data_IF_263389040565
#
_entry.id   IF_263389040565
#
_cell.length_a   1.000
_cell.length_b   1.000
_cell.length_c   1.000
_cell.angle_alpha   90.00
_cell.angle_beta   90.00
_cell.angle_gamma   90.00
#
_symmetry.space_group_name_H-M   'P 1'
#
loop_
_entity.id
_entity.type
_entity.pdbx_description
1 polymer ?
#
# COMPACT_ATOMS: atom_id res chain seq x y z
N UNK A 1 -10.57 18.99 36.73
CA UNK A 1 -11.22 19.65 35.28
C UNK A 1 -11.35 18.19 34.42
N UNK A 2 -12.36 18.21 34.24
CA UNK A 2 -13.40 17.01 33.14
C UNK A 2 -12.48 17.12 31.34
N UNK A 3 -11.38 16.34 31.33
CA UNK A 3 -10.96 16.07 29.99
C UNK A 3 -11.88 16.50 29.22
N UNK A 4 -11.87 17.13 28.03
CA UNK A 4 -12.44 17.66 26.80
C UNK A 4 -12.83 16.63 26.29
N UNK A 5 -14.06 16.21 25.74
CA UNK A 5 -14.99 14.53 25.54
C UNK A 5 -14.51 14.69 23.97
N UNK A 6 -13.48 15.61 23.15
CA UNK A 6 -12.45 15.41 22.13
C UNK A 6 -11.11 14.64 22.55
N UNK A 7 -10.45 14.77 23.01
CA UNK A 7 -9.24 14.33 23.77
C UNK A 7 -9.59 12.59 24.11
N UNK A 8 -10.54 11.88 24.47
CA UNK A 8 -10.47 10.68 24.30
C UNK A 8 -11.07 10.18 23.15
N UNK A 9 -11.31 10.76 22.07
CA UNK A 9 -11.43 9.89 21.05
C UNK A 9 -10.38 9.48 20.18
N UNK A 10 -10.28 8.22 19.38
CA UNK A 10 -9.09 7.71 18.23
C UNK A 10 -8.86 8.69 17.35
N UNK A 11 -10.36 9.53 16.82
CA UNK A 11 -10.29 10.46 15.77
C UNK A 11 -9.11 11.30 15.70
N UNK A 12 -9.23 11.93 16.52
CA UNK A 12 -8.75 13.27 17.44
C UNK A 12 -7.33 12.70 17.03
N UNK A 13 -6.78 11.96 17.75
CA UNK A 13 -5.54 11.42 17.84
C UNK A 13 -5.19 10.65 16.51
N UNK A 14 -5.64 9.85 16.30
CA UNK A 14 -5.01 9.54 14.97
C UNK A 14 -4.77 10.75 13.73
N UNK A 15 -5.76 11.78 13.63
CA UNK A 15 -5.10 13.03 12.36
C UNK A 15 -4.13 13.94 13.58
N UNK A 16 -4.12 13.96 14.48
CA UNK A 16 -2.91 14.99 15.18
C UNK A 16 -1.75 13.90 14.87
N UNK A 17 -1.55 12.70 15.30
CA UNK A 17 -0.55 12.03 15.15
C UNK A 17 -0.01 11.70 13.48
N UNK A 18 -0.79 11.57 12.84
CA UNK A 18 -0.41 11.64 11.29
C UNK A 18 -0.19 13.20 10.75
N UNK A 19 -0.62 14.17 11.00
CA UNK A 19 -0.42 15.28 10.89
C UNK A 19 1.08 15.54 11.58
N UNK A 20 1.77 15.39 12.78
CA UNK A 20 2.91 15.04 13.21
C UNK A 20 3.58 14.45 12.77
N UNK A 21 3.83 13.41 12.36
CA UNK A 21 4.34 12.29 11.22
C UNK A 21 4.57 13.06 10.34
N UNK A 22 3.81 13.25 9.28
CA UNK A 22 3.37 14.63 8.23
C UNK A 22 4.79 16.01 8.28
N UNK A 23 4.18 16.34 9.11
CA UNK A 23 5.51 18.03 9.62
C UNK A 23 6.22 17.21 10.00
N UNK A 24 6.97 16.03 10.85
CA UNK A 24 8.50 15.35 10.96
C UNK A 24 8.95 15.09 9.32
N UNK A 25 7.78 14.49 8.37
CA UNK A 25 8.43 14.48 7.03
C UNK A 25 8.96 15.72 6.35
N UNK A 26 8.14 16.55 6.47
CA UNK A 26 8.20 17.68 5.49
C UNK A 26 9.36 18.33 6.09
N UNK A 27 9.82 18.78 7.41
CA UNK A 27 10.84 19.24 8.10
C UNK A 27 11.87 18.53 7.81
N UNK A 28 12.27 17.25 7.67
CA UNK A 28 13.18 16.10 7.43
C UNK A 28 13.17 16.35 5.95
N UNK A 29 12.75 16.24 4.89
CA UNK A 29 12.83 17.09 3.36
C UNK A 29 13.33 18.50 3.49
N UNK A 30 12.45 19.47 4.19
CA UNK A 30 13.15 20.52 3.71
C UNK A 30 14.66 20.73 4.05
N UNK A 31 14.71 20.47 5.58
CA UNK A 31 16.17 20.51 5.82
C UNK A 31 17.15 19.49 5.17
N UNK A 32 16.58 18.85 4.85
CA UNK A 32 17.78 18.04 3.79
C UNK A 32 17.61 18.09 2.21
N UNK A 33 16.80 19.50 2.25
CA UNK A 33 16.45 19.72 0.44
C UNK A 33 18.29 20.30 0.09
N UNK A 34 18.93 19.46 -0.42
CA UNK A 34 19.91 19.95 -1.12
C UNK A 34 19.38 20.72 -2.48
N UNK A 35 19.82 22.09 -2.81
CA UNK A 35 19.57 22.65 -4.07
C UNK A 35 20.56 21.96 -5.32
N UNK A 36 21.08 20.76 -4.99
CA UNK A 36 21.74 19.84 -6.06
C UNK A 36 20.47 19.02 -6.70
N UNK A 37 19.96 18.71 -5.78
CA UNK A 37 18.74 17.48 -6.26
C UNK A 37 17.62 17.82 -7.64
N UNK A 38 17.32 19.59 -7.03
CA UNK A 38 16.72 19.96 -8.31
C UNK A 38 17.29 20.57 -9.68
N UNK A 39 18.64 20.84 -8.93
CA UNK A 39 19.74 21.37 -10.51
C UNK A 39 19.99 19.94 -11.36
N UNK A 40 20.17 18.67 -10.49
CA UNK A 40 19.95 17.50 -11.47
C UNK A 40 18.57 16.77 -12.14
N UNK A 41 17.82 17.15 -11.12
CA UNK A 41 16.42 17.18 -11.42
C UNK A 41 16.53 17.74 -12.91
N UNK A 42 16.81 18.62 -13.18
CA UNK A 42 16.20 19.85 -14.19
C UNK A 42 17.49 19.29 -15.29
N UNK A 43 18.54 19.34 -15.36
CA UNK A 43 19.39 19.07 -16.05
C UNK A 43 19.20 17.79 -16.46
N UNK A 44 18.49 16.63 -15.70
CA UNK A 44 17.90 15.61 -16.74
C UNK A 44 16.55 15.67 -17.61
N UNK A 45 16.11 16.69 -17.14
CA UNK A 45 15.15 17.10 -17.94
C UNK A 45 14.79 17.62 -19.29
N UNK A 46 16.53 18.63 -19.30
CA UNK A 46 16.94 19.29 -19.89
C UNK A 46 17.07 17.88 -21.35
N UNK A 47 18.11 17.62 -20.48
CA UNK A 47 18.83 16.56 -21.61
C UNK A 47 17.65 15.55 -22.58
N UNK A 48 16.44 14.93 -21.59
CA UNK A 48 15.25 14.05 -22.24
C UNK A 48 14.65 15.12 -23.23
N UNK A 49 14.38 16.64 -22.79
CA UNK A 49 13.56 17.30 -24.01
C UNK A 49 14.57 17.35 -25.14
N UNK A 50 16.02 17.63 -25.06
CA UNK A 50 16.48 18.00 -25.97
C UNK A 50 16.13 16.45 -27.01
N UNK A 51 16.49 15.43 -26.00
CA UNK A 51 16.59 14.15 -27.14
C UNK A 51 15.53 13.95 -27.84
N UNK A 52 14.01 14.42 -27.37
CA UNK A 52 12.94 13.93 -27.62
C UNK A 52 12.75 15.20 -28.79
N UNK A 53 13.54 16.16 -28.64
CA UNK A 53 13.22 17.28 -30.10
C UNK A 53 14.40 16.27 -31.00
N UNK A 54 15.34 16.27 -31.00
CA UNK A 54 16.11 15.46 -31.93
C UNK A 54 15.51 14.26 -32.69
N UNK A 55 14.87 13.47 -31.80
CA UNK A 55 14.47 12.04 -32.40
C UNK A 55 13.62 12.17 -32.28
N UNK A 56 12.46 10.83 -33.18
CA UNK A 56 10.98 10.80 -33.05
C UNK A 56 10.82 9.12 -32.01
N UNK A 57 11.88 9.34 -31.02
CA UNK A 57 11.39 7.97 -30.38
C UNK A 57 12.47 7.94 -29.01
N UNK A 58 12.36 7.64 -28.21
CA UNK A 58 13.29 7.63 -26.49
C UNK A 58 14.83 7.15 -27.31
N UNK A 59 15.61 8.04 -27.15
CA UNK A 59 17.08 7.36 -27.41
C UNK A 59 17.46 6.92 -26.29
N UNK A 60 19.00 6.29 -26.70
CA UNK A 60 19.42 5.44 -25.61
C UNK A 60 20.14 6.79 -24.23
N UNK A 61 20.42 8.15 -24.78
CA UNK A 61 20.69 8.93 -23.95
C UNK A 61 19.58 9.78 -22.95
N UNK A 62 18.06 9.67 -23.75
CA UNK A 62 17.18 9.44 -23.11
C UNK A 62 16.56 8.54 -21.91
N UNK A 63 16.88 7.55 -21.69
CA UNK A 63 16.79 6.17 -21.05
C UNK A 63 17.88 6.48 -20.08
N UNK A 64 19.24 6.77 -20.53
CA UNK A 64 19.79 6.53 -19.31
C UNK A 64 19.74 8.27 -18.28
N UNK A 65 19.46 9.28 -19.11
CA UNK A 65 18.85 10.62 -18.77
C UNK A 65 17.41 10.11 -17.22
N UNK A 66 16.71 9.34 -17.90
CA UNK A 66 15.55 8.71 -17.26
C UNK A 66 15.79 8.13 -15.66
N UNK A 67 16.95 7.10 -16.16
CA UNK A 67 16.87 6.57 -14.80
C UNK A 67 18.24 6.89 -13.76
N UNK A 68 19.01 7.75 -14.55
CA UNK A 68 19.94 9.07 -13.17
C UNK A 68 18.89 10.01 -12.66
N UNK A 69 17.41 10.54 -13.77
CA UNK A 69 16.48 10.96 -13.02
C UNK A 69 15.79 10.39 -11.75
N UNK A 70 15.35 9.11 -11.92
CA UNK A 70 14.93 8.23 -11.07
C UNK A 70 15.69 7.87 -9.89
N UNK A 71 16.84 7.88 -9.70
CA UNK A 71 18.05 7.60 -8.76
C UNK A 71 18.19 8.59 -7.83
N UNK A 72 17.67 10.04 -8.03
CA UNK A 72 17.59 11.53 -7.84
C UNK A 72 15.95 11.83 -7.33
N UNK A 73 16.21 10.64 -5.59
CA UNK A 73 15.07 10.49 -5.21
C UNK A 73 15.67 11.32 -3.29
N UNK A 74 14.01 12.01 -3.09
CA UNK A 74 14.07 12.30 -1.44
C UNK A 74 15.10 11.19 -0.49
N UNK A 75 14.59 9.93 -1.02
CA UNK A 75 14.92 8.56 -0.33
C UNK A 75 16.20 8.22 -0.27
N UNK A 76 17.00 8.54 -1.59
CA UNK A 76 18.63 8.59 -1.28
C UNK A 76 19.25 8.73 -0.23
N UNK A 77 18.92 10.25 0.40
CA UNK A 77 19.24 11.12 1.08
C UNK A 77 19.42 10.24 2.51
N UNK A 78 20.41 10.68 3.04
CA UNK A 78 21.02 10.60 4.69
C UNK A 78 19.44 9.87 5.52
N UNK A 79 19.00 10.72 6.01
CA UNK A 79 17.38 10.70 6.26
C UNK A 79 16.32 9.58 5.70
N UNK A 80 16.54 9.42 4.37
CA UNK A 80 15.93 8.93 3.55
C UNK A 80 16.16 7.22 3.68
N UNK A 81 17.33 7.18 3.56
CA UNK A 81 17.98 5.71 4.10
C UNK A 81 17.82 5.45 5.32
N UNK A 82 18.00 6.29 5.92
CA UNK A 82 17.23 5.83 7.58
C UNK A 82 15.95 5.12 7.58
N UNK A 83 14.98 6.07 7.32
CA UNK A 83 14.15 5.53 7.41
C UNK A 83 13.64 4.56 6.97
N UNK A 84 14.15 4.08 5.36
CA UNK A 84 14.28 2.40 4.38
C UNK A 84 14.68 1.85 5.09
N UNK A 85 16.14 1.66 6.23
CA UNK A 85 16.33 0.64 7.37
C UNK A 85 15.43 0.72 8.36
N UNK A 86 14.98 1.90 8.94
CA UNK A 86 13.97 1.56 10.05
C UNK A 86 12.85 0.80 9.60
N UNK A 87 12.12 0.73 8.95
CA UNK A 87 10.76 0.44 7.97
C UNK A 87 10.87 -0.73 7.57
N UNK A 88 11.93 -1.46 7.70
CA UNK A 88 13.08 -2.62 6.79
C UNK A 88 11.83 -3.91 7.15
N UNK A 89 11.59 -4.73 6.17
CA UNK A 89 10.72 -6.03 6.37
C UNK A 89 11.38 -7.30 6.49
N UNK A 90 10.75 -8.31 6.85
CA UNK A 90 11.48 -9.37 6.53
C UNK A 90 11.75 -9.82 5.34
N UNK A 91 12.93 -10.42 5.04
CA UNK A 91 13.57 -10.91 3.82
C UNK A 91 12.91 -12.26 3.61
N UNK A 92 12.98 -12.38 1.80
CA UNK A 92 12.00 -13.64 1.80
C UNK A 92 13.53 -15.01 1.96
N UNK A 93 12.83 -16.13 2.14
CA UNK A 93 13.11 -17.71 3.32
C UNK A 93 12.75 -18.36 2.36
N UNK A 94 13.30 -19.72 2.38
CA UNK A 94 13.06 -21.03 1.72
C UNK A 94 13.11 -22.19 2.97
N UNK A 95 14.23 -22.44 3.43
CA UNK A 95 14.17 -23.78 4.48
C UNK A 95 14.31 -23.15 6.15
N UNK A 96 14.91 -22.09 6.02
CA UNK A 96 15.48 -21.14 7.16
C UNK A 96 14.56 -20.09 7.40
N UNK A 97 14.15 -19.43 8.51
CA UNK A 97 13.48 -18.19 8.83
C UNK A 97 14.49 -17.28 9.17
N UNK A 98 15.34 -18.13 9.77
CA UNK A 98 16.50 -16.74 10.47
C UNK A 98 17.32 -15.76 9.52
N UNK A 99 17.18 -16.48 8.34
CA UNK A 99 17.50 -15.66 7.32
C UNK A 99 16.75 -14.52 6.63
N UNK A 100 15.51 -14.63 6.88
CA UNK A 100 14.83 -13.36 6.94
C UNK A 100 15.29 -12.04 7.59
N UNK A 101 15.93 -12.36 8.71
CA UNK A 101 16.46 -11.36 9.84
C UNK A 101 17.81 -10.89 9.63
N UNK A 102 18.86 -12.25 9.69
CA UNK A 102 20.03 -11.71 9.81
C UNK A 102 20.44 -12.47 8.21
N UNK A 103 21.04 -11.90 7.58
CA UNK A 103 22.20 -12.69 6.20
C UNK A 103 23.73 -12.55 6.76
N UNK A 104 24.20 -13.67 7.03
CA UNK A 104 25.68 -13.63 7.64
C UNK A 104 26.57 -13.21 6.11
N UNK A 105 27.83 -12.98 6.78
CA UNK A 105 28.67 -12.76 5.84
C UNK A 105 28.99 -13.67 5.01
N UNK A 106 29.07 -15.04 5.38
CA UNK A 106 29.64 -16.14 4.63
C UNK A 106 28.13 -16.25 3.51
N UNK A 107 26.64 -16.27 3.97
CA UNK A 107 26.02 -16.69 3.15
C UNK A 107 25.61 -15.04 1.52
N UNK A 108 26.09 -13.73 2.24
CA UNK A 108 26.21 -13.17 1.21
C UNK A 108 27.13 -13.01 0.55
N UNK A 109 28.34 -13.78 0.70
CA UNK A 109 29.58 -13.94 -0.64
C UNK A 109 29.42 -15.39 -1.47
N UNK A 110 28.56 -16.50 -0.70
CA UNK A 110 28.37 -17.24 -1.25
C UNK A 110 26.92 -17.30 -2.64
N UNK A 111 26.22 -16.10 -2.15
CA UNK A 111 24.55 -15.80 -3.26
C UNK A 111 26.10 -14.84 -4.33
N UNK A 112 26.95 -14.16 -3.73
CA UNK A 112 27.72 -13.58 -4.84
C UNK A 112 28.63 -14.77 -6.03
N UNK A 113 29.15 -15.47 -5.07
CA UNK A 113 29.57 -16.32 -5.77
C UNK A 113 28.60 -17.24 -6.75
N UNK A 114 27.79 -17.62 -6.19
CA UNK A 114 26.84 -18.79 -7.00
C UNK A 114 25.82 -17.53 -8.10
N UNK A 115 25.95 -16.56 -8.26
CA UNK A 115 25.44 -15.55 -9.12
C UNK A 115 26.55 -14.63 -10.34
N UNK A 116 27.63 -15.16 -10.04
CA UNK A 116 28.89 -14.49 -10.43
C UNK A 116 28.68 -14.88 -11.78
N UNK A 117 28.89 -15.82 -12.44
CA UNK A 117 29.01 -16.19 -14.37
C UNK A 117 27.74 -15.53 -14.64
N UNK A 118 27.00 -15.97 -14.28
CA UNK A 118 25.33 -15.18 -14.59
C UNK A 118 25.30 -13.83 -14.66
N UNK A 119 26.14 -12.97 -13.49
CA UNK A 119 26.18 -11.48 -13.52
C UNK A 119 27.40 -11.68 -15.03
N UNK A 120 28.61 -11.85 -15.13
CA UNK A 120 29.87 -11.86 -15.90
C UNK A 120 28.39 -11.57 -17.42
N UNK A 121 27.80 -12.93 -17.73
CA UNK A 121 26.69 -12.99 -18.96
C UNK A 121 26.23 -12.14 -19.23
N UNK A 122 25.36 -11.62 -18.08
CA UNK A 122 24.23 -10.96 -18.62
C UNK A 122 24.92 -9.58 -18.55
N UNK A 123 26.17 -9.34 -17.87
CA UNK A 123 26.96 -7.76 -18.30
C UNK A 123 27.09 -7.60 -19.84
N UNK A 124 28.01 -8.49 -20.48
CA UNK A 124 28.26 -9.34 -21.69
C UNK A 124 26.84 -8.79 -22.66
N UNK A 125 25.96 -9.37 -22.18
CA UNK A 125 24.43 -9.23 -22.84
C UNK A 125 24.08 -7.97 -23.23
N UNK A 126 24.12 -7.09 -21.82
CA UNK A 126 23.48 -5.85 -21.54
C UNK A 126 24.74 -4.77 -22.74
N UNK A 127 26.13 -4.93 -22.91
CA UNK A 127 27.24 -4.62 -23.36
C UNK A 127 26.56 -4.41 -24.77
N UNK A 128 26.58 -5.42 -25.54
CA UNK A 128 26.51 -6.06 -26.75
C UNK A 128 25.09 -5.59 -27.20
N UNK A 129 24.13 -5.50 -26.55
CA UNK A 129 22.67 -5.22 -26.43
C UNK A 129 22.84 -3.52 -26.90
N UNK A 130 23.31 -2.98 -26.53
CA UNK A 130 23.80 -1.55 -26.12
C UNK A 130 24.22 -1.41 -27.28
N UNK A 131 25.60 -1.77 -27.59
CA UNK A 131 25.98 -1.56 -29.16
C UNK A 131 25.38 -1.49 -30.26
N UNK A 132 24.16 -2.18 -30.30
CA UNK A 132 23.75 -3.02 -31.42
C UNK A 132 22.20 -1.70 -31.28
N UNK A 133 22.02 -1.50 -29.78
CA UNK A 133 20.76 -0.35 -30.36
C UNK A 133 21.69 1.05 -30.50
N UNK A 134 23.04 1.81 -30.05
CA UNK A 134 23.82 2.26 -30.41
C UNK A 134 23.50 2.51 -32.30
N UNK A 135 24.49 1.34 -33.07
CA UNK A 135 24.84 1.30 -34.28
C UNK A 135 23.18 1.36 -35.10
N UNK A 136 22.13 0.81 -34.70
CA UNK A 136 20.81 1.07 -34.89
C UNK A 136 20.19 2.18 -34.74
N UNK A 137 20.67 3.48 -33.98
CA UNK A 137 20.18 4.84 -33.61
C UNK A 137 21.25 5.53 -34.35
N UNK A 138 22.37 5.22 -34.48
CA UNK A 138 23.73 6.01 -35.78
C UNK A 138 22.70 6.44 -36.72
N UNK A 139 22.38 4.84 -37.49
CA UNK A 139 21.79 4.94 -38.69
C UNK A 139 20.31 5.44 -39.09
N UNK A 140 19.49 5.78 -38.02
CA UNK A 140 18.73 6.47 -38.02
C UNK A 140 18.97 8.00 -38.09
N UNK A 141 19.56 8.13 -37.14
CA UNK A 141 20.66 9.88 -37.22
C UNK A 141 21.03 10.13 -38.65
N UNK A 142 21.96 9.23 -38.92
CA UNK A 142 22.26 9.51 -40.57
C UNK A 142 21.23 9.94 -41.48
N UNK A 143 20.36 9.11 -41.40
CA UNK A 143 19.16 9.90 -42.18
C UNK A 143 18.45 11.11 -41.74
N UNK A 144 18.44 11.94 -40.39
CA UNK A 144 17.99 12.26 -39.64
C UNK A 144 16.96 12.17 -39.35
N UNK A 145 16.37 10.80 -39.12
CA UNK A 145 15.46 10.04 -39.01
C UNK A 145 14.02 10.58 -39.68
N UNK A 146 14.58 10.79 -40.66
CA UNK A 146 13.36 10.65 -42.00
C UNK A 146 12.35 9.06 -42.48
N UNK A 147 13.51 7.79 -42.25
CA UNK A 147 13.25 6.82 -42.80
C UNK A 147 12.76 5.87 -41.30
N UNK A 148 11.46 5.82 -41.39
CA UNK A 148 10.77 5.07 -40.41
C UNK A 148 11.27 3.67 -40.24
N UNK A 149 11.55 2.39 -41.30
CA UNK A 149 12.06 1.69 -41.01
C UNK A 149 13.48 1.73 -40.32
N UNK A 150 14.33 2.91 -40.07
CA UNK A 150 15.73 3.03 -39.07
C UNK A 150 15.32 3.26 -38.03
N UNK A 151 14.20 4.40 -37.57
CA UNK A 151 13.53 4.47 -36.38
C UNK A 151 12.89 3.33 -35.77
N UNK A 152 11.92 2.29 -36.50
CA UNK A 152 11.48 1.07 -35.65
C UNK A 152 12.48 0.16 -35.02
N UNK A 153 13.89 0.34 -36.06
CA UNK A 153 14.80 -0.55 -35.96
C UNK A 153 15.49 -0.29 -34.75
N UNK A 154 15.82 1.37 -34.64
CA UNK A 154 16.46 1.70 -33.35
C UNK A 154 15.57 1.71 -32.14
N UNK A 155 14.31 1.76 -32.43
CA UNK A 155 13.26 1.40 -31.38
C UNK A 155 13.49 -0.12 -30.68
N UNK A 156 13.28 -0.95 -31.78
CA UNK A 156 13.30 -2.47 -31.47
C UNK A 156 14.71 -2.88 -30.77
N UNK A 157 15.79 -2.18 -31.43
CA UNK A 157 17.38 -2.49 -30.77
C UNK A 157 17.26 -1.98 -29.18
N UNK A 158 16.53 -0.73 -28.73
CA UNK A 158 16.78 -0.02 -27.35
C UNK A 158 15.97 -1.00 -26.94
N UNK A 159 14.49 -1.43 -26.89
CA UNK A 159 13.47 -2.50 -26.25
C UNK A 159 14.73 -3.72 -25.67
N UNK A 160 15.19 -4.05 -27.03
CA UNK A 160 15.96 -4.75 -26.45
C UNK A 160 16.99 -5.20 -25.20
N UNK A 161 17.62 -4.09 -25.27
CA UNK A 161 18.47 -3.55 -24.32
C UNK A 161 18.12 -3.30 -23.00
N UNK A 162 16.49 -2.70 -22.81
CA UNK A 162 15.80 -2.21 -22.04
C UNK A 162 15.48 -3.70 -21.15
N UNK A 163 14.89 -5.03 -21.93
CA UNK A 163 14.93 -6.10 -21.19
C UNK A 163 16.25 -7.04 -20.71
N UNK A 164 17.08 -6.80 -21.62
CA UNK A 164 18.63 -7.06 -21.22
C UNK A 164 19.19 -6.80 -19.57
N UNK A 165 18.90 -5.39 -19.99
CA UNK A 165 19.12 -4.80 -18.23
C UNK A 165 17.94 -5.13 -17.09
N UNK A 166 16.62 -5.05 -17.57
CA UNK A 166 15.95 -5.85 -15.98
C UNK A 166 16.13 -6.86 -16.18
N UNK A 167 16.71 -8.08 -16.81
CA UNK A 167 17.20 -9.50 -16.77
C UNK A 167 18.58 -9.46 -15.63
N UNK A 168 19.54 -8.58 -16.06
CA UNK A 168 20.58 -8.28 -15.40
C UNK A 168 20.56 -7.50 -14.01
N UNK A 169 19.58 -6.84 -14.02
CA UNK A 169 19.15 -6.08 -12.45
C UNK A 169 18.75 -6.93 -11.22
N UNK A 170 18.03 -8.25 -11.81
CA UNK A 170 17.73 -9.17 -10.72
C UNK A 170 18.67 -10.15 -10.51
N UNK A 171 19.98 -10.26 -10.93
CA UNK A 171 21.16 -10.75 -10.64
C UNK A 171 21.73 -10.21 -9.79
N UNK A 172 22.17 -8.17 -10.39
CA UNK A 172 22.76 -7.38 -9.99
C UNK A 172 22.35 -7.61 -8.41
N UNK A 173 21.15 -7.68 -8.12
CA UNK A 173 20.52 -7.70 -6.61
C UNK A 173 21.42 -8.64 -5.76
N UNK A 174 21.25 -9.80 -6.43
CA UNK A 174 22.44 -10.59 -5.64
C UNK A 174 23.99 -10.51 -5.60
N UNK A 175 24.55 -9.68 -6.23
CA UNK A 175 26.36 -9.57 -6.57
C UNK A 175 25.93 -8.34 -5.42
N UNK A 176 24.85 -7.77 -5.06
CA UNK A 176 25.26 -5.99 -4.31
C UNK A 176 24.67 -6.70 -2.61
N UNK A 177 24.87 -8.14 -2.62
CA UNK A 177 24.02 -8.57 -1.39
C UNK A 177 24.85 -8.54 -0.24
N UNK A 178 24.97 -7.39 1.04
CA UNK A 178 25.25 -7.46 2.07
C UNK A 178 24.93 -8.26 3.07
N UNK A 179 25.92 -8.02 3.99
CA UNK A 179 25.64 -8.83 5.31
C UNK A 179 24.76 -7.72 5.94
N UNK A 180 23.54 -8.05 6.82
CA UNK A 180 22.74 -7.07 6.98
C UNK A 180 22.26 -7.91 8.27
N UNK A 181 21.90 -7.08 9.59
CA UNK A 181 21.25 -7.38 10.58
C UNK A 181 20.12 -6.72 10.51
N UNK A 182 18.55 -7.07 10.66
CA UNK A 182 17.73 -6.28 10.94
C UNK A 182 16.85 -6.22 11.66
N UNK A 183 17.23 -7.48 12.78
CA UNK A 183 17.13 -7.62 14.22
C UNK A 183 16.60 -5.93 14.65
N UNK A 184 17.86 -5.43 15.16
CA UNK A 184 17.76 -4.11 15.58
C UNK A 184 16.91 -3.10 14.95
N UNK A 185 16.59 -2.96 13.90
CA UNK A 185 16.12 -1.87 12.90
C UNK A 185 14.51 -2.25 13.42
N UNK A 186 14.21 -3.59 13.28
CA UNK A 186 12.87 -4.23 13.66
C UNK A 186 12.46 -3.67 15.23
N UNK A 187 12.96 -3.97 16.27
CA UNK A 187 12.88 -3.31 17.52
C UNK A 187 13.29 -2.23 18.08
N UNK A 188 13.70 -1.36 16.84
CA UNK A 188 13.67 0.37 16.80
C UNK A 188 12.37 0.70 16.54
N UNK A 189 11.89 0.13 15.48
CA UNK A 189 10.49 0.41 14.43
C UNK A 189 9.69 0.27 15.78
N UNK A 190 9.55 -1.30 16.12
CA UNK A 190 8.51 -1.36 17.10
C UNK A 190 8.31 -0.86 18.65
N UNK A 191 9.55 -0.08 19.00
CA UNK A 191 9.88 0.74 20.27
C UNK A 191 9.46 2.38 19.86
N UNK A 192 9.44 2.77 18.65
CA UNK A 192 8.90 4.24 18.08
C UNK A 192 7.81 4.12 18.00
N UNK A 193 7.06 2.98 17.53
CA UNK A 193 5.42 2.82 16.91
C UNK A 193 4.66 2.67 18.42
N UNK A 194 5.37 1.76 19.78
CA UNK A 194 4.85 1.57 20.92
C UNK A 194 5.06 2.94 21.78
N UNK A 195 5.78 3.61 21.72
CA UNK A 195 6.17 5.21 22.15
C UNK A 195 4.94 6.19 21.41
N UNK A 196 5.23 6.16 19.93
CA UNK A 196 4.02 7.27 19.42
C UNK A 196 2.63 7.04 19.43
N UNK A 197 1.95 5.53 19.25
CA UNK A 197 0.75 5.30 19.37
C UNK A 197 0.12 5.27 21.19
N UNK A 198 1.40 5.03 21.47
CA UNK A 198 1.18 5.01 23.21
C UNK A 198 1.44 6.80 23.83
N UNK A 199 1.23 7.30 23.66
CA UNK A 199 1.69 8.76 24.00
C UNK A 199 0.11 8.98 23.84
N UNK A 200 -0.64 8.65 22.13
CA UNK A 200 -1.99 9.11 22.17
C UNK A 200 -3.27 7.99 22.87
N UNK A 201 -2.76 6.71 23.44
CA UNK A 201 -3.77 6.17 24.28
C UNK A 201 -3.46 6.65 25.85
N UNK A 202 -2.76 7.24 26.09
CA UNK A 202 -2.58 7.72 27.68
C UNK A 202 -3.92 8.94 27.68
N UNK A 203 -4.10 9.55 26.44
CA UNK A 203 -5.36 10.51 26.75
C UNK A 203 -6.49 9.84 26.17
N UNK A 204 -6.50 8.93 25.79
CA UNK A 204 -7.49 8.20 25.92
C UNK A 204 -8.04 7.10 27.29
N UNK A 205 -7.62 7.49 27.94
CA UNK A 205 -8.16 6.48 29.27
C UNK A 205 -7.12 5.63 29.47
N UNK A 206 -6.58 5.17 28.64
CA UNK A 206 -5.92 3.60 28.85
C UNK A 206 -4.15 4.21 29.52
N UNK A 207 -3.53 3.17 30.54
CA UNK A 207 -2.41 3.20 30.98
C UNK A 207 -1.73 2.92 29.69
N UNK A 208 -0.32 3.92 29.56
CA UNK A 208 1.13 3.94 28.56
C UNK A 208 1.51 2.29 28.58
N UNK A 209 1.82 2.08 29.82
CA UNK A 209 2.73 0.94 30.13
C UNK A 209 2.15 0.02 30.04
N UNK A 210 0.18 -0.25 30.03
CA UNK A 210 -0.66 -1.37 29.84
C UNK A 210 -0.54 -2.00 28.39
N UNK A 211 -0.84 -0.64 27.70
CA UNK A 211 -0.56 -0.56 26.36
C UNK A 211 0.84 -1.05 25.69
N UNK A 212 1.71 -0.50 26.69
CA UNK A 212 2.99 -1.12 25.39
C UNK A 212 3.02 -2.54 25.69
N UNK A 213 2.81 -2.93 26.60
CA UNK A 213 2.79 -4.47 26.71
C UNK A 213 1.78 -5.31 25.66
N UNK A 214 0.51 -5.08 25.76
CA UNK A 214 -0.03 -5.04 24.23
C UNK A 214 0.31 -5.35 23.35
N UNK A 215 0.95 -3.71 23.02
CA UNK A 215 1.24 -3.37 21.72
C UNK A 215 2.76 -4.44 21.53
N UNK A 216 3.44 -4.59 22.48
CA UNK A 216 4.39 -5.29 21.92
C UNK A 216 4.22 -7.27 21.63
N UNK A 217 2.78 -7.90 22.28
CA UNK A 217 2.45 -9.11 21.61
C UNK A 217 1.70 -8.60 19.94
N UNK A 218 0.90 -7.99 20.14
CA UNK A 218 0.29 -7.45 18.70
C UNK A 218 1.43 -7.36 17.69
N UNK A 219 2.65 -6.29 17.81
CA UNK A 219 3.81 -6.31 17.24
C UNK A 219 4.34 -7.96 16.88
N UNK A 220 4.85 -8.55 17.82
CA UNK A 220 5.31 -9.54 17.88
C UNK A 220 4.21 -10.77 16.61
N UNK A 221 3.27 -10.71 16.76
CA UNK A 221 2.21 -11.12 16.26
C UNK A 221 2.40 -10.69 14.66
N UNK A 222 1.97 -9.47 14.23
CA UNK A 222 2.30 -8.96 13.30
C UNK A 222 3.61 -9.50 12.61
N UNK A 223 5.05 -9.17 13.01
CA UNK A 223 6.26 -9.52 12.52
C UNK A 223 6.30 -10.92 12.19
N UNK A 224 6.20 -11.87 12.89
CA UNK A 224 5.10 -14.04 12.65
C UNK A 224 4.42 -13.44 10.90
N UNK A 225 3.67 -13.20 10.95
CA UNK A 225 2.91 -12.75 9.90
C UNK A 225 3.09 -11.91 8.88
N UNK A 226 4.45 -11.09 8.95
CA UNK A 226 5.32 -10.84 7.70
C UNK A 226 6.30 -11.68 7.32
N UNK A 227 6.69 -12.70 8.54
CA UNK A 227 7.72 -13.99 8.40
C UNK A 227 7.29 -14.90 7.82
N UNK A 228 6.05 -15.13 8.01
CA UNK A 228 5.42 -16.46 7.23
C UNK A 228 4.82 -15.62 5.70
N UNK A 229 4.59 -15.09 5.71
CA UNK A 229 4.69 -14.03 4.33
C UNK A 229 5.76 -14.13 3.49
N UNK A 230 6.92 -13.79 3.75
CA UNK A 230 7.96 -13.82 3.24
C UNK A 230 8.75 -15.43 2.99
N UNK A 231 8.23 -16.09 2.97
CA UNK A 231 8.29 -17.51 2.89
C UNK A 231 8.03 -17.79 1.09
N UNK A 232 9.16 -17.98 0.07
CA UNK A 232 9.18 -18.08 -0.99
C UNK A 232 7.94 -18.59 -1.33
N UNK A 233 7.64 -19.78 -1.02
CA UNK A 233 6.69 -20.25 -1.46
C UNK A 233 5.11 -19.82 -1.80
N UNK A 234 4.70 -19.37 -0.30
CA UNK A 234 4.00 -18.74 0.04
C UNK A 234 3.08 -17.33 -0.79
N UNK A 235 4.69 -16.31 -0.89
CA UNK A 235 4.87 -15.43 -1.60
C UNK A 235 4.66 -15.71 -3.17
N UNK A 236 5.02 -16.61 -3.99
CA UNK A 236 4.58 -16.76 -4.85
C UNK A 236 3.08 -17.00 -5.28
N UNK A 237 2.65 -17.82 -4.47
CA UNK A 237 1.04 -17.77 -4.74
C UNK A 237 0.52 -16.40 -4.10
N UNK A 238 1.32 -15.66 -3.54
CA UNK A 238 0.21 -13.92 -3.68
C UNK A 238 -0.20 -14.06 -2.08
N UNK A 239 0.59 -15.45 -1.02
CA UNK A 239 -0.55 -15.43 0.54
C UNK A 239 0.20 -14.09 1.15
N UNK A 240 -0.34 -12.90 1.42
CA UNK A 240 0.08 -11.70 1.72
C UNK A 240 0.38 -11.85 3.47
N UNK A 241 0.78 -10.81 4.06
CA UNK A 241 1.26 -10.70 5.43
C UNK A 241 -0.31 -10.28 6.30
N UNK A 242 -1.11 -10.00 5.53
CA UNK A 242 -2.61 -9.91 6.21
C UNK A 242 -3.03 -11.31 6.27
N UNK A 243 -3.33 -12.39 6.09
CA UNK A 243 -3.94 -13.55 5.50
C UNK A 243 -3.26 -14.22 6.99
N UNK A 244 -1.74 -14.69 7.02
CA UNK A 244 -1.04 -15.06 8.13
C UNK A 244 -1.63 -13.78 9.42
N UNK A 245 -1.95 -13.03 10.02
CA UNK A 245 -2.54 -12.20 10.69
C UNK A 245 -3.54 -12.57 11.04
N UNK A 246 -4.52 -12.78 10.17
CA UNK A 246 -6.21 -13.10 10.53
C UNK A 246 -5.76 -14.62 11.02
N UNK A 247 -5.27 -14.84 10.45
CA UNK A 247 -5.39 -16.89 10.46
C UNK A 247 -4.68 -17.02 11.89
N UNK A 248 -3.65 -16.46 12.23
CA UNK A 248 -2.90 -16.30 13.41
C UNK A 248 -4.01 -16.03 14.55
N UNK A 249 -4.84 -14.23 14.38
CA UNK A 249 -5.42 -14.07 15.42
C UNK A 249 -6.58 -15.05 15.11
N UNK A 250 -7.53 -15.51 14.11
CA UNK A 250 -8.43 -16.38 14.34
C UNK A 250 -7.86 -17.81 15.89
N UNK A 251 -6.96 -18.75 15.34
CA UNK A 251 -6.24 -19.60 16.09
C UNK A 251 -6.22 -18.96 17.23
N UNK A 252 -5.50 -18.08 18.16
CA UNK A 252 -5.52 -17.16 18.99
C UNK A 252 -6.87 -17.11 19.85
N UNK A 253 -7.62 -16.66 19.26
CA UNK A 253 -9.00 -16.30 19.87
C UNK A 253 -10.34 -17.37 20.08
N UNK A 254 -9.76 -18.60 18.95
CA UNK A 254 -10.69 -19.58 19.29
C UNK A 254 -9.81 -20.85 20.04
N UNK A 255 -8.70 -20.51 20.33
CA UNK A 255 -7.52 -21.99 21.23
C UNK A 255 -7.55 -21.23 22.47
N UNK A 256 -7.29 -20.37 22.43
CA UNK A 256 -6.84 -19.86 24.29
C UNK A 256 -7.95 -18.43 24.73
N UNK A 257 -8.26 -17.79 23.67
CA UNK A 257 -9.64 -16.48 23.97
C UNK A 257 -8.16 -15.24 23.83
N UNK A 258 -8.91 -14.28 23.27
CA UNK A 258 -8.04 -12.98 23.46
C UNK A 258 -7.97 -12.86 24.63
N UNK A 259 -6.39 -11.93 25.19
CA UNK A 259 -5.75 -12.47 26.67
C UNK A 259 -6.33 -10.76 27.14
N UNK A 260 -6.73 -10.85 28.08
CA UNK A 260 -7.54 -9.38 28.90
C UNK A 260 -6.21 -8.48 28.48
N UNK A 261 -5.02 -8.86 29.19
CA UNK A 261 -3.82 -7.86 28.84
C UNK A 261 -2.90 -7.03 27.53
N UNK A 262 -3.94 -7.89 26.69
CA UNK A 262 -3.87 -7.08 25.22
C UNK A 262 -4.91 -6.25 24.31
N UNK A 263 -5.96 -6.65 25.24
CA UNK A 263 -7.03 -5.86 24.72
C UNK A 263 -6.81 -4.38 24.18
N UNK A 264 -5.76 -3.35 25.40
CA UNK A 264 -5.71 -2.34 25.63
C UNK A 264 -5.25 -1.66 23.91
N UNK A 265 -4.80 -2.92 23.23
CA UNK A 265 -3.33 -2.69 21.98
C UNK A 265 -4.10 -3.21 20.57
N UNK A 266 -5.52 -3.53 20.70
CA UNK A 266 -6.49 -3.61 19.78
C UNK A 266 -6.99 -2.98 19.14
N UNK A 267 -6.57 -1.42 19.05
CA UNK A 267 -7.30 -0.43 18.79
C UNK A 267 -6.84 -0.45 17.36
N UNK A 268 -7.22 -1.31 16.73
CA UNK A 268 -7.47 -1.21 15.41
C UNK A 268 -8.16 -0.06 14.24
N UNK A 269 -9.16 0.59 14.84
CA UNK A 269 -9.91 2.22 13.97
C UNK A 269 -8.44 3.29 14.57
N UNK A 270 -7.56 3.08 15.79
CA UNK A 270 -6.78 3.95 15.70
C UNK A 270 -5.29 3.95 14.97
N UNK A 271 -5.00 2.90 14.63
CA UNK A 271 -3.49 2.53 13.44
C UNK A 271 -3.88 2.72 12.31
N UNK A 272 -5.55 2.17 11.73
CA UNK A 272 -6.07 2.47 10.43
C UNK A 272 -5.68 3.78 10.28
N UNK A 273 -7.36 4.56 11.18
CA UNK A 273 -7.18 6.08 11.07
C UNK A 273 -6.10 6.84 10.93
N UNK A 274 -4.84 6.67 11.92
CA UNK A 274 -3.54 7.16 11.71
C UNK A 274 -2.92 6.83 10.18
N UNK A 275 -3.01 5.38 9.45
CA UNK A 275 -2.20 5.03 8.57
C UNK A 275 -2.90 5.86 7.12
N UNK A 276 -3.98 5.95 7.07
CA UNK A 276 -5.21 6.70 5.98
C UNK A 276 -4.48 8.15 5.88
N UNK A 277 -4.51 8.61 7.12
CA UNK A 277 -4.11 10.45 7.11
C UNK A 277 -2.94 10.24 6.73
N UNK A 278 -1.69 9.69 6.67
CA UNK A 278 -0.73 9.67 6.28
C UNK A 278 -0.21 9.35 4.68
N UNK A 279 -1.54 7.76 4.76
CA UNK A 279 -1.17 7.51 2.92
C UNK A 279 -2.16 8.62 2.61
N UNK A 280 -3.48 9.34 3.07
CA UNK A 280 -4.10 10.40 2.32
C UNK A 280 -2.51 11.40 2.35
N UNK A 281 -2.03 11.98 2.61
CA UNK A 281 -1.08 12.99 2.39
C UNK A 281 -0.02 12.35 1.42
N UNK A 282 0.41 11.01 1.16
CA UNK A 282 0.59 10.69 0.18
C UNK A 282 -0.20 10.50 -1.15
N UNK A 283 -1.45 10.41 -1.22
CA UNK A 283 -2.13 10.66 -2.24
C UNK A 283 -3.26 11.87 -2.73
N UNK A 284 -2.78 12.97 -1.83
CA UNK A 284 -3.88 13.70 -2.06
C UNK A 284 -4.14 14.88 -3.13
N UNK A 285 -3.18 15.30 -3.82
CA UNK A 285 -2.93 16.36 -4.30
C UNK A 285 -3.17 15.53 -6.38
N UNK A 286 -2.14 15.02 -6.46
CA UNK A 286 -1.70 14.29 -7.43
C UNK A 286 -2.89 13.11 -8.09
N UNK A 287 -2.96 12.22 -6.85
CA UNK A 287 -3.82 11.17 -7.68
C UNK A 287 -5.15 10.92 -7.07
N UNK A 288 -5.54 11.95 -6.49
CA UNK A 288 -6.97 12.79 -6.00
C UNK A 288 -7.65 13.27 -7.50
N UNK A 289 -6.23 13.87 -7.95
CA UNK A 289 -7.13 14.79 -9.76
C UNK A 289 -7.42 14.04 -10.55
N UNK A 290 -6.18 12.97 -10.63
CA UNK A 290 -6.29 12.04 -11.54
C UNK A 290 -7.26 10.72 -11.56
N UNK A 291 -8.09 10.55 -10.25
CA UNK A 291 -9.11 9.77 -9.69
C UNK A 291 -10.35 10.60 -9.72
N UNK A 292 -10.25 12.16 -10.06
CA UNK A 292 -10.93 12.71 -9.85
C UNK A 292 -12.78 12.33 -10.26
N UNK A 293 -13.13 12.96 -11.82
CA UNK A 293 -14.24 12.80 -12.12
C UNK A 293 -14.54 11.26 -12.13
N UNK A 294 -13.86 9.78 -12.50
CA UNK A 294 -14.31 8.74 -12.24
C UNK A 294 -14.88 8.49 -10.48
N UNK A 295 -13.97 8.57 -9.42
CA UNK A 295 -14.49 8.98 -8.27
C UNK A 295 -15.96 9.46 -7.61
N UNK A 296 -15.45 10.23 -8.04
CA UNK A 296 -16.93 11.44 -7.87
C UNK A 296 -18.01 10.42 -8.64
N UNK A 297 -17.75 10.39 -9.97
CA UNK A 297 -19.04 9.37 -10.53
C UNK A 297 -19.57 8.20 -10.12
N UNK A 298 -18.71 7.53 -9.31
CA UNK A 298 -19.48 5.96 -8.42
C UNK A 298 -19.94 6.94 -7.41
N UNK A 299 -19.04 7.68 -6.47
CA UNK A 299 -20.12 7.99 -5.26
C UNK A 299 -21.31 8.51 -5.72
N UNK A 300 -21.45 9.59 -6.85
CA UNK A 300 -22.69 9.87 -7.19
C UNK A 300 -23.82 9.24 -7.86
N UNK A 301 -23.85 8.19 -8.72
CA UNK A 301 -24.25 7.61 -9.74
C UNK A 301 -24.24 5.87 -9.07
N UNK A 302 -23.28 5.34 -8.35
CA UNK A 302 -23.20 4.29 -8.20
C UNK A 302 -24.17 3.86 -6.74
N UNK A 303 -23.66 5.04 -6.08
CA UNK A 303 -24.58 5.45 -4.37
C UNK A 303 -25.89 5.07 -4.37
N UNK A 304 -26.48 6.04 -5.21
CA UNK A 304 -27.90 5.77 -5.32
C UNK A 304 -28.51 4.96 -6.20
N UNK A 305 -27.96 4.18 -7.03
CA UNK A 305 -28.06 2.74 -7.79
C UNK A 305 -28.28 1.82 -6.87
N UNK A 306 -26.92 1.64 -5.81
CA UNK A 306 -27.07 0.43 -4.96
C UNK A 306 -28.23 0.82 -3.87
N UNK A 307 -28.38 1.90 -3.19
CA UNK A 307 -29.58 2.27 -2.34
C UNK A 307 -30.52 1.64 -3.30
N UNK A 308 -31.13 2.05 -4.18
CA UNK A 308 -32.23 2.23 -4.75
C UNK A 308 -32.63 0.64 -4.93
N UNK A 309 -31.51 -0.12 -5.55
CA UNK A 309 -31.56 -1.69 -6.09
C UNK A 309 -31.62 -2.46 -5.12
N UNK A 310 -30.83 -2.12 -3.82
CA UNK A 310 -31.09 -3.20 -2.55
C UNK A 310 -32.54 -2.74 -1.75
N UNK A 311 -32.75 -1.67 -2.37
CA UNK A 311 -34.08 -1.35 -0.96
C UNK A 311 -35.59 -2.28 -1.95
N UNK A 312 -35.19 -2.43 -3.12
CA UNK A 312 -36.12 -2.65 -4.04
C UNK A 312 -36.25 -3.67 -4.09
N UNK A 313 -35.17 -4.83 -3.99
CA UNK A 313 -34.75 -6.18 -3.79
C UNK A 313 -35.14 -6.60 -2.27
N UNK A 314 -35.02 -5.70 -1.27
CA UNK A 314 -35.45 -6.32 -0.06
C UNK A 314 -36.86 -6.28 0.45
N UNK A 315 -37.18 -5.17 -0.28
CA UNK A 315 -38.72 -5.05 -0.53
C UNK A 315 -39.80 -6.30 -1.12
N UNK A 316 -38.87 -6.51 -2.60
CA UNK A 316 -39.86 -7.42 -3.55
C UNK A 316 -39.60 -8.54 -3.53
N UNK A 317 -38.48 -9.17 -2.80
CA UNK A 317 -37.63 -10.33 -3.37
C UNK A 317 -37.57 -11.08 -1.88
N UNK A 318 -36.31 -9.95 -1.07
CA UNK A 318 -36.95 -10.79 -0.10
C UNK A 318 -37.88 -10.84 1.09
N UNK A 319 -38.73 -9.90 0.52
CA UNK A 319 -39.93 -9.43 1.65
C UNK A 319 -39.64 -8.80 2.85
N UNK A 320 -38.87 -8.18 3.16
CA UNK A 320 -38.64 -7.17 4.56
C UNK A 320 -39.78 -6.62 4.77
N UNK A 321 -40.48 -6.89 6.25
CA UNK A 321 -41.88 -5.84 6.49
C UNK A 321 -41.18 -5.25 7.43
N UNK A 322 -40.34 -4.79 7.88
CA UNK A 322 -39.92 -3.69 8.04
C UNK A 322 -38.95 -2.57 6.79
N UNK A 323 -39.85 -1.59 6.77
CA UNK A 323 -39.30 -0.72 5.43
C UNK A 323 -37.72 0.10 5.80
N UNK A 324 -38.01 0.16 7.88
CA UNK A 324 -37.28 1.16 8.00
C UNK A 324 -35.32 0.56 8.14
N UNK A 325 -35.96 -1.39 8.99
CA UNK A 325 -34.73 -2.00 8.56
C UNK A 325 -33.92 -2.37 7.34
N UNK A 326 -35.09 -2.22 6.84
CA UNK A 326 -34.67 -2.34 5.07
C UNK A 326 -33.78 -1.28 4.87
N UNK A 327 -34.18 -0.20 4.46
CA UNK A 327 -33.64 1.31 4.53
C UNK A 327 -32.22 0.90 5.29
N UNK A 328 -32.32 1.23 5.89
CA UNK A 328 -31.35 1.25 6.98
C UNK A 328 -30.02 0.16 6.69
N UNK A 329 -30.35 -1.18 6.32
CA UNK A 329 -29.16 -2.40 5.55
C UNK A 329 -29.12 -1.57 4.54
N UNK A 330 -30.17 -1.19 3.30
CA UNK A 330 -29.54 -0.91 2.12
C UNK A 330 -28.53 0.76 1.87
N UNK A 331 -28.96 1.50 2.85
CA UNK A 331 -28.16 2.53 3.41
C UNK A 331 -26.71 2.02 3.70
N UNK A 332 -26.37 1.20 4.96
CA UNK A 332 -25.32 0.51 5.10
C UNK A 332 -24.60 -0.15 4.18
N UNK A 333 -25.03 -0.92 3.18
CA UNK A 333 -24.06 -1.70 1.72
C UNK A 333 -24.08 -0.66 0.90
N UNK A 334 -24.88 0.62 0.98
CA UNK A 334 -24.20 1.56 -0.55
C UNK A 334 -23.06 2.64 -0.35
N UNK A 335 -22.96 2.81 0.97
CA UNK A 335 -21.94 3.98 1.36
C UNK A 335 -20.50 3.39 1.85
N UNK A 336 -20.73 3.64 3.40
CA UNK A 336 -19.55 3.98 4.31
C UNK A 336 -19.74 2.47 5.18
N UNK A 337 -21.24 1.40 5.21
CA UNK A 337 -21.66 1.12 6.09
C UNK A 337 -21.92 1.80 7.60
N UNK A 338 -21.55 1.34 8.56
CA UNK A 338 -22.17 1.78 10.02
C UNK A 338 -22.57 2.89 9.82
N UNK A 339 -21.81 4.08 9.82
CA UNK A 339 -22.08 5.66 9.47
C UNK A 339 -23.55 6.36 8.50
N UNK A 340 -23.52 5.49 7.78
CA UNK A 340 -24.67 5.59 6.79
C UNK A 340 -25.69 4.89 7.54
N UNK A 341 -25.87 3.34 8.06
CA UNK A 341 -26.85 3.10 8.53
C UNK A 341 -27.36 4.11 9.70
N UNK A 342 -26.26 4.48 10.93
CA UNK A 342 -26.86 5.33 12.17
C UNK A 342 -27.24 6.77 11.11
N UNK A 343 -27.12 6.99 10.55
CA UNK A 343 -27.65 8.13 9.95
C UNK A 343 -28.89 8.16 9.13
N UNK A 344 -28.80 6.73 8.80
CA UNK A 344 -30.35 6.84 7.76
C UNK A 344 -31.52 6.22 8.97
N UNK A 345 -30.76 5.25 10.32
CA UNK A 345 -31.79 4.58 11.03
C UNK A 345 -32.71 6.13 11.66
N UNK A 346 -31.49 7.29 11.94
CA UNK A 346 -32.05 8.91 12.65
C UNK A 346 -33.21 9.42 11.79
N UNK A 347 -32.50 9.38 10.36
CA UNK A 347 -33.69 9.96 9.52
C UNK A 347 -34.96 9.11 9.37
N UNK A 348 -35.24 7.96 8.92
CA UNK A 348 -35.87 7.03 8.78
C UNK A 348 -36.83 6.36 10.41
N UNK A 349 -36.41 7.30 11.69
CA UNK A 349 -37.03 6.78 12.69
C UNK A 349 -36.76 5.09 13.08
N UNK A 350 -35.28 4.66 12.53
CA UNK A 350 -35.53 3.09 12.69
C UNK A 350 -35.33 3.24 14.26
N UNK A 351 -35.82 1.57 14.83
CA UNK A 351 -35.22 1.12 16.21
C UNK A 351 -33.66 0.89 16.37
N UNK A 352 -33.79 1.08 17.82
CA UNK A 352 -32.42 0.66 18.02
C UNK A 352 -31.75 -1.14 17.58
N UNK A 353 -33.03 -2.01 17.36
CA UNK A 353 -32.81 -2.99 17.21
C UNK A 353 -32.82 -3.30 16.08
N UNK A 354 -33.33 -2.39 15.08
CA UNK A 354 -33.20 -2.54 13.61
C UNK A 354 -31.81 -1.73 13.12
N UNK A 355 -31.29 -0.76 13.99
CA UNK A 355 -29.69 -0.25 13.68
C UNK A 355 -28.72 -1.37 14.02
N UNK A 356 -28.93 -1.96 15.01
CA UNK A 356 -28.21 -3.10 15.70
C UNK A 356 -27.87 -4.39 14.94
N UNK A 357 -28.99 -4.93 14.04
CA UNK A 357 -29.68 -6.16 13.72
C UNK A 357 -28.68 -5.68 11.87
N UNK A 358 -28.79 -4.21 11.37
CA UNK A 358 -27.97 -4.14 9.91
C UNK A 358 -26.58 -3.72 10.39
N UNK A 359 -26.02 -3.34 11.65
CA UNK A 359 -24.36 -3.67 11.96
C UNK A 359 -24.35 -4.82 11.93
N UNK A 360 -24.43 -5.33 12.72
CA UNK A 360 -24.24 -7.01 13.02
C UNK A 360 -24.31 -7.68 11.65
N UNK A 361 -25.41 -7.48 10.65
CA UNK A 361 -25.26 -8.09 9.36
C UNK A 361 -23.93 -7.49 8.22
N UNK A 362 -23.70 -6.17 8.17
CA UNK A 362 -22.51 -5.60 7.63
C UNK A 362 -21.09 -6.12 8.09
N UNK A 363 -20.98 -6.18 9.65
CA UNK A 363 -20.12 -6.80 10.03
C UNK A 363 -19.29 -8.13 9.63
N UNK A 364 -20.26 -9.09 9.44
CA UNK A 364 -19.97 -10.34 9.27
C UNK A 364 -20.23 -10.68 7.36
N UNK A 365 -20.81 -9.85 6.97
CA UNK A 365 -20.09 -9.91 5.21
C UNK A 365 -19.35 -9.13 5.52
N UNK A 366 -18.63 -7.76 6.02
CA UNK A 366 -17.47 -7.44 5.87
C UNK A 366 -16.28 -8.07 6.34
N UNK A 367 -16.11 -9.15 7.11
CA UNK A 367 -15.32 -10.45 7.65
C UNK A 367 -15.30 -11.19 6.20
N UNK A 368 -16.35 -11.55 6.10
CA UNK A 368 -15.97 -12.76 4.96
C UNK A 368 -15.70 -11.90 3.46
N UNK A 369 -16.19 -10.88 3.28
CA UNK A 369 -15.54 -10.10 1.69
C UNK A 369 -14.17 -9.93 1.94
N UNK A 370 -13.48 -9.54 3.10
CA UNK A 370 -12.23 -9.25 3.35
C UNK A 370 -11.37 -10.09 3.04
N UNK A 371 -11.78 -11.63 3.09
CA UNK A 371 -10.78 -13.09 2.57
C UNK A 371 -11.53 -13.24 1.41
N UNK A 372 -12.86 -13.28 0.78
CA UNK A 372 -13.27 -13.85 -0.60
C UNK A 372 -13.36 -12.90 -1.36
N UNK A 373 -13.36 -11.78 -1.66
CA UNK A 373 -13.43 -10.97 -2.38
C UNK A 373 -11.90 -11.02 -3.04
N UNK A 374 -10.94 -10.74 -2.46
CA UNK A 374 -9.41 -10.44 -3.07
C UNK A 374 -8.96 -11.51 -3.66
N UNK A 375 -9.17 -12.86 -2.91
CA UNK A 375 -9.14 -14.20 -3.38
C UNK A 375 -9.80 -14.63 -4.92
N UNK A 376 -11.23 -14.09 -4.84
CA UNK A 376 -11.96 -14.30 -6.44
C UNK A 376 -11.04 -13.12 -7.21
N UNK A 377 -11.00 -12.00 -7.05
CA UNK A 377 -10.23 -10.88 -8.07
C UNK A 377 -8.99 -11.37 -8.19
N UNK A 378 -8.44 -12.04 -7.73
CA UNK A 378 -6.67 -13.27 -8.10
C UNK A 378 -7.22 -13.91 -8.72
N UNK A 379 -8.08 -15.09 -8.47
CA UNK A 379 -8.71 -16.10 -9.37
C UNK A 379 -9.03 -15.91 -11.07
N UNK A 380 -9.94 -14.91 -11.10
CA UNK A 380 -10.10 -14.18 -12.55
C UNK A 380 -9.58 -13.35 -13.13
N UNK A 381 -8.14 -12.82 -12.57
CA UNK A 381 -7.10 -12.73 -13.31
C UNK A 381 -7.45 -11.07 -13.18
N UNK A 382 -8.19 -10.38 -12.12
CA UNK A 382 -8.19 -8.89 -12.75
C UNK A 382 -7.57 -7.74 -12.41
N UNK A 383 -6.83 -7.20 -12.91
CA UNK A 383 -5.85 -6.49 -12.86
C UNK A 383 -5.66 -5.45 -11.58
N UNK A 384 -4.93 -5.22 -10.90
CA UNK A 384 -4.71 -4.75 -9.27
C UNK A 384 -5.73 -3.60 -8.93
N UNK A 385 -5.30 -2.63 -10.14
CA UNK A 385 -6.20 -1.19 -9.86
C UNK A 385 -7.25 -1.11 -9.83
N UNK A 386 -8.48 -2.48 -11.07
CA UNK A 386 -9.48 -2.70 -10.97
C UNK A 386 -9.88 -3.26 -9.96
N UNK A 387 -9.02 -4.20 -9.54
CA UNK A 387 -9.31 -4.97 -8.22
C UNK A 387 -9.57 -3.89 -6.92
N UNK A 388 -8.21 -3.63 -6.62
CA UNK A 388 -8.33 -2.44 -5.47
C UNK A 388 -9.55 -1.49 -5.69
N UNK A 389 -9.65 -1.04 -7.18
CA UNK A 389 -11.34 -0.02 -6.70
C UNK A 389 -12.76 -1.18 -6.69
N UNK A 390 -12.73 -1.97 -6.99
CA UNK A 390 -13.95 -2.76 -6.66
C UNK A 390 -13.75 -3.62 -4.93
N UNK A 391 -12.65 -3.68 -4.31
CA UNK A 391 -12.42 -3.55 -2.54
C UNK A 391 -13.24 -2.30 -2.52
N UNK A 392 -12.21 -1.50 -2.72
CA UNK A 392 -12.26 -0.01 -2.36
C UNK A 392 -14.25 0.36 -2.09
N UNK A 393 -14.88 0.42 -3.24
CA UNK A 393 -16.17 0.25 -3.59
C UNK A 393 -17.01 -0.26 -2.89
N UNK A 394 -16.79 -1.56 -2.73
CA UNK A 394 -17.67 -2.68 -2.12
C UNK A 394 -17.86 -3.03 -0.47
N UNK A 395 -16.63 -2.90 0.00
CA UNK A 395 -16.18 -3.05 1.63
C UNK A 395 -16.50 -2.08 2.45
N UNK A 396 -17.17 -2.25 3.37
CA UNK A 396 -18.02 -1.52 4.07
C UNK A 396 -17.01 -0.71 5.45
N UNK A 397 -16.06 -1.38 5.44
CA UNK A 397 -15.23 -1.23 6.93
C UNK A 397 -13.89 -0.66 6.04
N UNK A 398 -13.17 0.70 6.84
CA UNK A 398 -11.93 1.08 6.30
C UNK A 398 -10.74 0.26 6.58
N UNK A 399 -11.00 -0.56 7.92
CA UNK A 399 -10.12 -1.34 8.24
C UNK A 399 -9.75 -2.46 7.28
N UNK A 400 -11.02 -3.15 7.06
CA UNK A 400 -11.18 -3.99 6.00
C UNK A 400 -10.86 -3.91 4.80
N UNK A 401 -10.99 -3.08 4.03
CA UNK A 401 -10.84 -2.85 2.73
C UNK A 401 -9.32 -2.62 2.87
N UNK A 402 -8.14 -1.97 3.61
CA UNK A 402 -7.27 -1.37 3.69
C UNK A 402 -6.25 -2.97 3.40
N UNK A 403 -7.00 -3.70 5.19
CA UNK A 403 -6.74 -5.29 4.93
C UNK A 403 -7.14 -6.54 3.45
N UNK A 404 -7.89 -6.16 2.75
CA UNK A 404 -8.53 -6.92 1.74
C UNK A 404 -7.55 -6.35 0.53
N UNK A 405 -7.57 -4.86 0.52
CA UNK A 405 -6.31 -4.55 -0.63
C UNK A 405 -4.82 -5.08 -0.39
N UNK A 406 -4.83 -5.15 1.32
CA UNK A 406 -3.22 -5.74 1.15
C UNK A 406 -2.81 -6.82 0.42
N UNK A 407 -4.08 -7.81 0.30
CA UNK A 407 -4.69 -9.44 -0.03
C UNK A 407 -3.51 -9.43 -2.17
N UNK A 408 -4.46 -8.00 -2.30
CA UNK A 408 -3.81 -7.95 -4.09
C UNK A 408 -2.54 -7.87 -4.07
N UNK A 409 -2.24 -6.53 -3.43
CA UNK A 409 -0.56 -5.74 -3.70
C UNK A 409 -0.67 -4.27 -3.02
N UNK A 410 0.01 -3.78 -2.83
CA UNK A 410 0.26 -2.16 -2.52
C UNK A 410 -0.19 -1.16 -3.76
N UNK A 411 -0.09 -1.03 -4.81
CA UNK A 411 -1.12 -0.54 -5.87
C UNK A 411 -2.73 -0.33 -5.53
N UNK A 412 -3.01 -2.19 -5.16
CA UNK A 412 -4.27 -2.58 -5.11
C UNK A 412 -4.66 -1.57 -3.64
N UNK A 413 -4.12 -1.65 -2.37
CA UNK A 413 -4.42 -1.22 -1.10
C UNK A 413 -4.43 0.31 -1.30
N UNK A 414 -3.26 0.87 -2.14
CA UNK A 414 -3.91 2.34 -2.25
C UNK A 414 -4.46 3.39 -3.08
N UNK A 415 -5.43 1.92 -4.15
CA UNK A 415 -6.45 2.27 -4.97
C UNK A 415 -7.93 1.83 -3.91
N UNK A 416 -7.70 1.07 -3.40
CA UNK A 416 -9.32 0.64 -2.22
C UNK A 416 -9.31 1.91 -1.42
N UNK A 417 -8.26 2.13 -0.80
CA UNK A 417 -8.30 3.16 0.50
C UNK A 417 -8.37 4.65 -0.22
N UNK A 418 -7.75 5.03 -1.24
CA UNK A 418 -8.79 6.04 -2.14
C UNK A 418 -10.54 6.29 -2.22
N UNK A 419 -10.50 4.83 -2.88
CA UNK A 419 -11.98 5.13 -3.30
C UNK A 419 -12.95 5.04 -1.78
N UNK A 420 -12.52 4.75 -0.78
CA UNK A 420 -13.05 4.03 0.24
C UNK A 420 -13.42 6.07 1.17
N UNK A 421 -11.95 6.31 1.21
CA UNK A 421 -11.95 7.56 1.69
C UNK A 421 -13.01 8.85 0.54
N UNK A 422 -12.99 8.48 -0.59
CA UNK A 422 -13.91 9.49 -1.24
C UNK A 422 -15.94 9.43 -1.01
N UNK A 423 -16.02 8.04 -0.97
CA UNK A 423 -16.89 8.09 -0.36
C UNK A 423 -17.18 8.08 1.23
N UNK A 424 -16.14 8.03 1.87
CA UNK A 424 -16.58 8.48 3.34
C UNK A 424 -16.55 9.88 3.48
N UNK A 425 -16.10 11.21 2.16
CA UNK A 425 -16.12 12.18 2.86
C UNK A 425 -17.50 13.03 2.55
N UNK A 426 -18.18 12.60 1.50
CA UNK A 426 -19.22 12.72 1.04
C UNK A 426 -20.46 12.38 1.83
N UNK A 427 -20.33 11.84 2.66
CA UNK A 427 -21.98 11.60 3.97
C UNK A 427 -21.60 12.83 4.48
N UNK A 428 -20.55 13.43 4.89
CA UNK A 428 -20.09 14.89 5.60
C UNK A 428 -20.18 16.40 4.73
N UNK A 429 -21.30 15.85 3.54
CA UNK A 429 -21.62 17.35 2.77
C UNK A 429 -23.29 17.25 3.00
#
# INVERSE_FOLDING_TARGET
MTKSSLLTKDDYWSIWLGAFLLLLGLVAFLSNRSGDLSRQMTEQDLIMQEESRKAPFETIAWHEALEKKNTVKASSLPIGLFLKKLTTKPSTWNSNPLVAFVTTKQQADRAKDESKEAYISLVAQVTAARNQALASQNLAAQDSYQNDQYNNAAVAAIGQWQESKQALEKVQKKQSTKAANKIPWLITLMLVLGLLFGIGMTFMETSFFTFLKGFAFVSLIGLIAYTLAAQADMKAIGFGYAAWAIIIGLLISNTIGTPQWVQPALSTEFYIKTGLVILGAEILLGKILAIGLPGIFVAWVVTPIVLITTYWFGQKVLKIGSKTLNMTISADMSVCGVSAAVATAAACKATKEELTVAIGLSMIFTSVMMIVLPAFINWVGIPEILGGAWIGGTIDATGAVVAAGAFLGEKALSVAATIKMIQNVLIGL
#
